data_IF_294660113795
#
_entry.id   IF_294660113795
#
_cell.length_a   1.000
_cell.length_b   1.000
_cell.length_c   1.000
_cell.angle_alpha   90.00
_cell.angle_beta   90.00
_cell.angle_gamma   90.00
#
_symmetry.space_group_name_H-M   'P 1'
#
loop_
_entity.id
_entity.type
_entity.pdbx_description
1 polymer ?
#
# COMPACT_ATOMS: atom_id res chain seq x y z
N UNK A 1 45.55 -11.19 124.64
CA UNK A 1 45.54 -12.05 123.26
C UNK A 1 44.86 -11.59 122.45
N UNK A 2 44.84 -11.51 121.32
CA UNK A 2 43.65 -11.09 120.24
C UNK A 2 43.99 -12.15 119.37
N UNK A 3 42.66 -12.65 118.85
CA UNK A 3 42.07 -13.25 118.48
C UNK A 3 41.23 -12.88 116.91
N UNK A 4 42.08 -12.97 115.45
CA UNK A 4 41.87 -12.38 114.63
C UNK A 4 40.69 -13.26 114.07
N UNK A 5 38.96 -12.64 113.34
CA UNK A 5 38.06 -13.12 113.21
C UNK A 5 38.71 -12.93 111.63
N UNK A 6 38.61 -14.16 111.20
CA UNK A 6 38.65 -14.27 109.83
C UNK A 6 37.30 -14.82 108.58
N UNK A 7 36.51 -14.04 108.94
CA UNK A 7 35.09 -14.85 107.85
C UNK A 7 34.77 -12.92 107.37
N UNK A 8 35.69 -11.88 107.57
CA UNK A 8 34.57 -10.87 107.42
C UNK A 8 34.83 -10.74 105.35
N UNK A 9 36.39 -11.37 105.16
CA UNK A 9 36.28 -11.26 103.71
C UNK A 9 35.93 -11.60 102.54
N UNK A 10 34.92 -12.84 103.15
CA UNK A 10 34.43 -13.75 102.04
C UNK A 10 32.94 -13.21 101.50
N UNK A 11 32.60 -13.11 103.03
CA UNK A 11 31.06 -11.97 102.66
C UNK A 11 31.03 -11.00 101.83
N UNK A 12 31.71 -10.07 101.36
CA UNK A 12 31.95 -8.63 101.01
C UNK A 12 32.34 -9.35 99.26
N UNK A 13 33.12 -10.21 98.93
CA UNK A 13 33.42 -10.77 98.08
C UNK A 13 31.99 -11.62 97.47
N UNK A 14 31.34 -12.07 97.71
CA UNK A 14 30.09 -13.02 97.62
C UNK A 14 29.26 -12.23 97.06
N UNK A 15 29.14 -11.33 98.22
CA UNK A 15 28.30 -10.18 97.84
C UNK A 15 28.63 -9.26 96.40
N UNK A 16 29.54 -9.29 96.34
CA UNK A 16 30.33 -8.47 95.03
C UNK A 16 29.66 -8.98 94.10
N UNK A 17 30.19 -10.78 93.96
CA UNK A 17 29.73 -11.45 92.87
C UNK A 17 28.67 -11.39 92.47
N UNK A 18 27.73 -11.70 93.56
CA UNK A 18 26.24 -11.71 93.05
C UNK A 18 25.24 -10.59 92.34
N UNK A 19 26.02 -9.49 93.01
CA UNK A 19 25.86 -8.16 92.32
C UNK A 19 26.16 -7.85 91.11
N UNK A 20 27.49 -7.90 90.31
CA UNK A 20 27.95 -8.38 89.28
C UNK A 20 26.78 -9.72 88.46
N UNK A 21 26.52 -10.73 88.77
CA UNK A 21 26.09 -11.58 88.16
C UNK A 21 24.78 -11.24 87.90
N UNK A 22 23.94 -10.46 88.96
CA UNK A 22 22.94 -9.84 88.50
C UNK A 22 22.56 -8.77 87.44
N UNK A 23 23.56 -7.71 87.75
CA UNK A 23 23.72 -6.50 86.44
C UNK A 23 24.40 -7.65 84.98
N UNK A 24 24.42 -8.79 85.03
CA UNK A 24 25.14 -9.49 83.70
C UNK A 24 23.79 -9.81 83.33
N UNK A 25 22.82 -10.74 83.94
CA UNK A 25 21.42 -11.44 83.96
C UNK A 25 21.04 -10.23 83.61
N UNK A 26 20.48 -9.14 84.26
CA UNK A 26 19.84 -7.91 83.85
C UNK A 26 20.24 -6.88 82.31
N UNK A 27 21.57 -7.15 81.85
CA UNK A 27 21.81 -6.72 80.70
C UNK A 27 21.71 -7.58 79.72
N UNK A 28 21.79 -8.91 79.83
CA UNK A 28 21.33 -10.14 78.91
C UNK A 28 19.78 -10.12 78.61
N UNK A 29 19.10 -9.45 79.56
CA UNK A 29 17.58 -9.77 79.54
C UNK A 29 17.14 -8.15 79.02
N UNK A 30 18.00 -7.28 79.00
CA UNK A 30 17.77 -5.76 78.18
C UNK A 30 18.05 -6.08 77.09
N UNK A 31 19.52 -6.42 76.81
CA UNK A 31 19.69 -6.78 75.13
C UNK A 31 18.82 -8.12 74.67
N UNK A 32 18.36 -8.94 75.25
CA UNK A 32 17.43 -9.80 74.59
C UNK A 32 15.96 -9.67 73.82
N UNK A 33 16.02 -8.47 75.04
CA UNK A 33 14.35 -7.77 74.81
C UNK A 33 14.82 -6.74 73.67
N UNK A 34 15.96 -6.06 73.82
CA UNK A 34 16.32 -4.98 73.33
C UNK A 34 16.46 -5.58 71.18
N UNK A 35 17.14 -7.12 71.14
CA UNK A 35 16.65 -7.67 70.13
C UNK A 35 15.49 -8.78 69.77
N UNK A 36 14.65 -8.55 70.08
CA UNK A 36 13.00 -8.56 70.06
C UNK A 36 12.36 -7.60 69.73
N UNK A 37 12.84 -6.31 69.37
CA UNK A 37 12.41 -5.41 69.32
C UNK A 37 12.50 -5.10 67.45
N UNK A 38 11.39 -5.05 66.62
CA UNK A 38 11.29 -4.91 65.68
C UNK A 38 11.88 -3.32 64.79
N UNK A 39 12.69 -3.14 64.19
CA UNK A 39 12.80 -2.33 64.12
C UNK A 39 11.92 -0.91 63.20
N UNK A 40 11.86 -0.08 63.80
CA UNK A 40 10.92 0.79 63.34
C UNK A 40 10.75 1.19 61.82
N UNK A 41 9.23 0.57 61.87
CA UNK A 41 9.11 1.08 59.83
C UNK A 41 9.50 2.48 59.58
N UNK A 42 10.30 2.48 58.71
CA UNK A 42 10.92 3.74 58.06
C UNK A 42 9.21 4.65 57.49
N UNK A 43 9.72 5.81 57.59
CA UNK A 43 8.43 7.11 57.47
C UNK A 43 8.54 7.62 55.79
N UNK A 44 7.47 7.18 55.39
CA UNK A 44 8.01 7.87 53.81
C UNK A 44 6.33 9.13 53.85
N UNK A 45 6.55 10.42 53.32
CA UNK A 45 5.87 11.23 53.28
C UNK A 45 4.63 11.11 52.14
N UNK A 46 3.24 10.91 52.49
CA UNK A 46 2.75 10.55 51.32
C UNK A 46 2.14 11.31 49.96
N UNK A 47 2.53 12.89 49.97
CA UNK A 47 2.77 13.82 49.28
C UNK A 47 3.98 13.32 47.98
N UNK A 48 4.68 12.69 48.14
CA UNK A 48 6.12 11.91 47.45
C UNK A 48 5.38 10.87 46.90
N UNK A 49 4.19 10.09 46.93
CA UNK A 49 4.15 8.65 47.05
C UNK A 49 2.61 8.84 45.63
N UNK A 50 2.76 8.01 44.87
CA UNK A 50 1.82 7.86 43.78
C UNK A 50 0.88 6.67 44.01
N UNK A 51 -0.42 7.20 44.83
CA UNK A 51 -1.35 5.79 45.25
C UNK A 51 -2.45 6.02 44.07
N UNK A 52 -2.46 4.17 43.70
CA UNK A 52 -3.98 4.61 43.22
C UNK A 52 -4.50 3.10 43.68
N UNK A 53 -6.12 2.93 43.35
CA UNK A 53 -6.67 2.17 43.80
C UNK A 53 -7.36 0.76 42.96
N UNK A 54 -6.69 -0.29 43.13
CA UNK A 54 -7.50 -1.17 42.47
C UNK A 54 -8.97 -1.68 41.70
N UNK A 55 -9.31 -1.44 40.81
CA UNK A 55 -10.54 -1.40 39.99
C UNK A 55 -10.94 -2.70 39.33
N UNK A 56 -12.34 -2.94 39.14
CA UNK A 56 -12.57 -4.22 38.09
C UNK A 56 -13.62 -3.71 36.97
N UNK A 57 -13.40 -4.05 36.20
CA UNK A 57 -13.78 -3.24 34.66
C UNK A 57 -13.66 -3.53 33.33
N UNK A 58 -13.77 -3.13 32.48
CA UNK A 58 -13.26 -2.90 30.73
C UNK A 58 -11.96 -2.22 31.07
N UNK A 59 -10.81 -3.27 30.88
CA UNK A 59 -9.52 -2.44 30.38
C UNK A 59 -9.08 -2.80 28.88
N UNK A 60 -8.80 -1.28 28.01
CA UNK A 60 -8.07 -1.38 26.90
C UNK A 60 -6.86 -1.91 27.03
N UNK A 61 -6.09 -2.79 26.60
CA UNK A 61 -4.72 -2.79 25.99
C UNK A 61 -4.04 -1.88 24.97
N UNK A 62 -3.69 -0.92 25.24
CA UNK A 62 -3.39 -0.12 24.50
C UNK A 62 -1.62 0.04 24.08
N UNK A 63 -1.38 0.28 22.62
CA UNK A 63 0.38 0.35 22.31
C UNK A 63 0.52 1.59 21.78
N UNK A 64 1.52 2.16 22.27
CA UNK A 64 1.65 3.48 21.92
C UNK A 64 2.82 3.29 20.88
N UNK A 65 2.81 4.36 19.83
CA UNK A 65 4.17 4.37 18.95
C UNK A 65 4.08 5.87 18.13
N UNK A 66 5.42 6.66 18.20
CA UNK A 66 5.25 7.82 17.87
C UNK A 66 5.83 7.42 15.95
N UNK A 67 5.08 8.63 15.27
CA UNK A 67 5.45 8.15 13.55
C UNK A 67 5.29 9.72 13.31
N UNK A 68 5.08 9.17 11.55
CA UNK A 68 4.55 10.70 10.98
C UNK A 68 3.54 10.42 10.04
N UNK A 69 2.95 11.82 9.13
CA UNK A 69 1.89 11.32 8.17
C UNK A 69 2.47 11.21 6.64
N UNK A 70 2.15 10.63 6.39
CA UNK A 70 2.80 10.32 4.86
C UNK A 70 1.64 9.99 3.84
N UNK A 71 2.04 10.66 2.89
CA UNK A 71 1.20 10.45 1.38
C UNK A 71 1.11 8.63 1.38
N UNK A 72 -0.76 8.27 1.12
CA UNK A 72 -0.94 6.77 1.08
C UNK A 72 0.23 6.47 -0.27
N UNK A 73 -0.38 7.15 -1.00
CA UNK A 73 0.60 6.84 -2.61
C UNK A 73 1.52 8.02 -2.92
N UNK A 74 2.71 7.32 -3.24
CA UNK A 74 3.85 8.72 -4.63
C UNK A 74 3.65 7.86 -5.57
N UNK A 75 3.54 8.75 -6.35
CA UNK A 75 3.42 8.72 -7.60
C UNK A 75 4.53 9.14 -8.79
N UNK A 76 5.29 8.38 -9.20
CA UNK A 76 6.30 8.55 -10.16
C UNK A 76 5.88 8.71 -11.47
N UNK A 77 6.23 10.19 -12.00
CA UNK A 77 5.87 10.16 -13.61
C UNK A 77 7.31 9.58 -14.35
N UNK A 78 6.87 8.24 -14.95
CA UNK A 78 7.91 8.22 -15.90
C UNK A 78 8.01 8.86 -17.50
N UNK A 79 9.22 9.60 -17.71
CA UNK A 79 9.17 9.35 -19.31
C UNK A 79 8.95 8.10 -20.07
N UNK A 80 8.01 8.59 -20.83
CA UNK A 80 7.17 7.57 -21.74
C UNK A 80 7.91 7.00 -23.24
N UNK A 81 8.68 8.04 -23.84
CA UNK A 81 9.68 7.86 -24.70
C UNK A 81 10.99 8.28 -24.22
N UNK A 82 11.84 8.31 -25.38
CA UNK A 82 13.21 9.20 -25.10
C UNK A 82 13.27 10.41 -25.53
N UNK A 83 14.05 11.38 -25.34
CA UNK A 83 14.18 12.47 -25.66
C UNK A 83 15.24 13.47 -24.56
N UNK A 84 15.28 14.79 -25.02
CA UNK A 84 16.03 15.83 -23.81
C UNK A 84 14.93 16.99 -23.52
N UNK A 85 14.96 16.77 -21.84
CA UNK A 85 14.36 18.10 -21.19
C UNK A 85 14.30 19.29 -22.08
N UNK A 86 13.67 20.09 -22.65
CA UNK A 86 13.81 21.11 -23.54
C UNK A 86 12.88 22.47 -22.28
N UNK A 87 11.72 22.11 -21.41
CA UNK A 87 11.52 23.18 -20.85
C UNK A 87 10.75 22.46 -19.60
N UNK A 88 10.97 22.86 -18.53
CA UNK A 88 9.36 23.00 -17.08
C UNK A 88 9.07 23.77 -17.34
N UNK A 89 7.48 22.80 -17.36
CA UNK A 89 6.11 24.54 -17.28
C UNK A 89 5.93 24.25 -15.58
N UNK A 90 6.04 23.44 -15.12
CA UNK A 90 5.78 23.09 -13.29
C UNK A 90 6.77 23.18 -12.53
N UNK A 91 6.71 23.79 -11.30
CA UNK A 91 7.79 23.72 -10.32
C UNK A 91 7.37 23.27 -9.30
N UNK A 92 8.00 22.50 -8.57
CA UNK A 92 7.54 21.93 -7.35
C UNK A 92 7.72 23.31 -6.04
N UNK A 93 6.84 22.92 -5.44
CA UNK A 93 6.19 23.64 -4.65
C UNK A 93 4.45 22.90 -3.86
N UNK A 94 4.16 24.04 -3.06
CA UNK A 94 2.70 23.66 -2.46
C UNK A 94 1.89 24.19 -3.26
N UNK A 95 1.96 25.55 -3.99
CA UNK A 95 0.97 25.81 -5.05
C UNK A 95 1.13 25.01 -6.65
N UNK A 96 1.83 23.75 -6.39
CA UNK A 96 2.08 23.04 -7.95
C UNK A 96 1.18 22.24 -7.76
N UNK A 97 -0.43 22.45 -7.92
CA UNK A 97 -1.04 21.48 -8.19
C UNK A 97 -1.24 20.75 -9.55
N UNK A 98 -1.43 20.14 -9.66
CA UNK A 98 -1.45 19.52 -10.99
C UNK A 98 -2.63 18.84 -11.11
N UNK A 99 -3.47 18.18 -12.42
CA UNK A 99 -4.43 17.29 -13.26
C UNK A 99 -3.87 16.96 -13.46
N UNK A 100 -4.76 15.44 -14.02
CA UNK A 100 -4.54 14.49 -15.15
C UNK A 100 -3.70 14.99 -16.25
N UNK A 101 -4.09 16.09 -17.04
CA UNK A 101 -3.90 16.46 -18.08
C UNK A 101 -2.91 17.80 -18.35
N UNK A 102 -2.70 18.14 -17.01
CA UNK A 102 -1.38 18.97 -16.75
C UNK A 102 -0.12 18.70 -17.27
N UNK A 103 0.78 19.18 -18.26
CA UNK A 103 1.60 19.09 -18.84
C UNK A 103 2.68 19.68 -17.78
N UNK A 104 3.52 18.79 -17.65
CA UNK A 104 4.71 19.37 -16.23
C UNK A 104 5.80 19.82 -17.05
N UNK A 105 6.25 19.05 -17.97
CA UNK A 105 7.64 19.57 -18.83
C UNK A 105 7.49 19.15 -20.05
N UNK A 106 7.93 19.78 -21.06
CA UNK A 106 8.09 19.28 -22.41
C UNK A 106 9.66 18.80 -23.05
N UNK A 107 9.58 17.56 -23.40
CA UNK A 107 10.84 16.69 -23.94
C UNK A 107 11.00 16.92 -25.58
N UNK A 108 12.12 17.01 -26.09
CA UNK A 108 12.20 17.34 -27.51
C UNK A 108 12.63 16.17 -27.76
N UNK A 109 12.88 15.81 -28.87
CA UNK A 109 13.52 14.59 -29.90
C UNK A 109 13.44 14.65 -31.29
N UNK A 110 14.38 15.23 -31.91
CA UNK A 110 14.30 15.41 -33.41
C UNK A 110 14.37 14.05 -34.23
N UNK A 111 14.67 13.12 -34.03
CA UNK A 111 14.99 11.97 -34.18
C UNK A 111 13.17 11.58 -34.48
N UNK A 112 12.72 11.17 -33.54
CA UNK A 112 11.10 10.76 -32.66
C UNK A 112 10.28 11.64 -33.92
N UNK A 113 10.61 12.72 -34.15
CA UNK A 113 9.85 14.36 -34.84
C UNK A 113 9.81 13.33 -36.51
N UNK A 114 10.99 13.31 -36.84
CA UNK A 114 10.94 13.17 -37.77
C UNK A 114 10.73 11.82 -38.50
N UNK A 115 10.96 11.02 -37.96
CA UNK A 115 10.79 9.12 -37.96
C UNK A 115 8.90 9.39 -38.25
N UNK A 116 8.38 10.25 -37.12
CA UNK A 116 7.04 10.09 -37.33
C UNK A 116 6.51 10.70 -38.62
N UNK A 117 7.24 11.76 -39.45
CA UNK A 117 6.91 11.91 -40.58
C UNK A 117 7.28 11.72 -41.68
N UNK A 118 8.03 10.61 -41.24
CA UNK A 118 8.16 9.45 -42.57
C UNK A 118 7.69 8.37 -42.61
N UNK A 119 6.78 8.22 -41.49
CA UNK A 119 5.95 7.16 -41.23
C UNK A 119 5.00 7.57 -41.93
N UNK A 120 4.54 9.03 -41.72
CA UNK A 120 3.30 9.71 -42.40
C UNK A 120 3.30 9.42 -43.99
N UNK A 121 4.61 10.09 -44.50
CA UNK A 121 4.96 10.24 -45.86
C UNK A 121 4.46 8.55 -46.32
N UNK A 122 5.16 7.65 -45.93
CA UNK A 122 4.98 5.95 -46.15
C UNK A 122 3.04 5.66 -46.34
N UNK A 123 2.50 6.22 -45.40
CA UNK A 123 0.84 6.08 -45.34
C UNK A 123 0.47 6.66 -46.67
N UNK A 124 1.08 7.88 -46.76
CA UNK A 124 0.24 8.56 -47.50
C UNK A 124 0.84 8.36 -48.96
N UNK A 125 1.84 7.35 -49.57
CA UNK A 125 2.51 6.82 -50.57
C UNK A 125 1.19 5.61 -50.70
N UNK A 126 1.42 4.89 -49.68
CA UNK A 126 0.62 3.73 -49.75
C UNK A 126 -0.86 3.90 -50.28
N UNK A 127 -1.89 4.75 -49.73
CA UNK A 127 -2.89 5.32 -50.04
C UNK A 127 -3.26 5.74 -51.54
N UNK A 128 -1.88 6.82 -51.72
CA UNK A 128 -2.12 6.92 -53.22
C UNK A 128 -1.57 5.67 -54.45
N UNK A 129 -1.05 4.91 -53.69
CA UNK A 129 -0.99 3.47 -54.54
C UNK A 129 -1.94 2.82 -54.71
N UNK A 130 -2.99 2.52 -53.52
CA UNK A 130 -3.89 2.21 -53.95
C UNK A 130 -4.99 2.61 -54.47
N UNK A 131 -5.46 3.87 -54.14
CA UNK A 131 -6.17 4.74 -55.44
C UNK A 131 -5.61 4.21 -56.88
N UNK A 132 -4.49 4.45 -57.10
CA UNK A 132 -4.04 4.52 -58.77
C UNK A 132 -4.25 3.10 -58.91
N UNK A 133 -3.97 1.59 -58.39
CA UNK A 133 -4.17 0.33 -58.42
C UNK A 133 -5.48 0.17 -58.47
N UNK A 134 -6.95 0.62 -57.82
CA UNK A 134 -8.48 0.70 -57.65
C UNK A 134 -8.33 1.17 -59.17
N UNK A 135 -7.98 2.41 -59.36
CA UNK A 135 -8.57 2.76 -60.97
C UNK A 135 -8.02 1.71 -61.99
N UNK A 136 -6.94 1.70 -61.76
CA UNK A 136 -6.33 0.43 -63.11
C UNK A 136 -6.95 -0.96 -63.22
N UNK A 137 -7.50 -1.74 -62.19
CA UNK A 137 -8.11 -2.60 -61.52
C UNK A 137 -9.41 -2.12 -62.37
N UNK A 138 -10.12 -1.20 -62.43
CA UNK A 138 -11.51 -0.91 -62.47
C UNK A 138 -11.72 -0.75 -64.26
N UNK A 139 -10.33 -0.04 -64.43
CA UNK A 139 -10.54 -0.28 -66.12
C UNK A 139 -10.53 -1.62 -66.53
N UNK A 140 -9.63 -2.39 -66.15
CA UNK A 140 -9.58 -3.44 -67.02
C UNK A 140 -10.56 -4.37 -66.71
N UNK A 141 -11.08 -4.14 -65.26
CA UNK A 141 -12.67 -5.15 -64.96
C UNK A 141 -13.34 -4.66 -66.42
N UNK A 142 -13.51 -3.21 -66.33
CA UNK A 142 -14.66 -2.57 -68.19
C UNK A 142 -13.88 -3.14 -69.25
N UNK A 143 -12.67 -3.28 -69.72
CA UNK A 143 -11.99 -4.28 -70.89
C UNK A 143 -12.61 -5.59 -71.09
N UNK A 144 -12.89 -6.12 -70.07
CA UNK A 144 -13.23 -7.49 -69.83
C UNK A 144 -14.61 -8.09 -69.82
N UNK A 145 -15.13 -6.54 -69.21
CA UNK A 145 -16.99 -6.94 -69.20
C UNK A 145 -17.43 -6.48 -70.65
N UNK A 146 -16.43 -5.42 -71.71
CA UNK A 146 -16.60 -5.34 -73.08
C UNK A 146 -16.80 -6.37 -73.77
N UNK A 147 -15.06 -7.15 -73.65
CA UNK A 147 -15.36 -8.42 -74.22
C UNK A 147 -16.77 -9.54 -73.79
N UNK A 148 -16.69 -9.71 -72.72
CA UNK A 148 -17.79 -10.67 -72.43
C UNK A 148 -19.24 -10.29 -73.28
N UNK A 149 -19.53 -8.97 -73.28
CA UNK A 149 -20.64 -8.46 -73.92
C UNK A 149 -20.51 -8.93 -75.00
N UNK A 150 -19.59 -8.65 -76.01
CA UNK A 150 -19.37 -9.25 -77.16
C UNK A 150 -19.54 -10.56 -77.76
N UNK A 151 -18.55 -11.50 -77.04
CA UNK A 151 -18.85 -12.68 -77.00
C UNK A 151 -20.92 -13.17 -76.94
N UNK A 152 -20.70 -12.61 -75.96
CA UNK A 152 -22.50 -12.95 -75.60
C UNK A 152 -23.21 -12.47 -76.81
N UNK A 153 -22.91 -11.30 -77.40
CA UNK A 153 -23.64 -10.95 -78.48
C UNK A 153 -23.57 -11.84 -79.42
N UNK A 154 -22.31 -12.26 -80.30
CA UNK A 154 -22.53 -13.10 -81.18
C UNK A 154 -23.10 -14.68 -80.87
N UNK A 155 -22.91 -14.76 -79.84
CA UNK A 155 -23.72 -16.09 -78.98
C UNK A 155 -25.17 -16.29 -79.48
N UNK A 156 -25.89 -15.06 -79.13
CA UNK A 156 -27.82 -14.79 -79.61
C UNK A 156 -27.45 -14.35 -80.46
N UNK A 157 -26.63 -13.74 -81.73
CA UNK A 157 -26.65 -14.30 -83.33
C UNK A 157 -26.76 -15.46 -83.59
N UNK A 158 -25.74 -15.94 -83.46
CA UNK A 158 -25.72 -17.90 -83.65
C UNK A 158 -26.79 -18.55 -83.16
N UNK A 159 -27.25 -18.01 -82.14
CA UNK A 159 -28.35 -19.23 -81.60
C UNK A 159 -29.76 -18.73 -82.47
N UNK A 160 -30.05 -17.53 -82.42
CA UNK A 160 -31.38 -17.05 -83.48
C UNK A 160 -31.48 -17.60 -84.87
N UNK A 161 -29.83 -17.71 -85.72
CA UNK A 161 -29.24 -18.72 -86.57
C UNK A 161 -30.12 -19.42 -87.17
N UNK A 162 -29.40 -20.46 -85.89
CA UNK A 162 -29.52 -22.02 -85.55
C UNK A 162 -30.96 -22.45 -85.42
N UNK A 163 -31.77 -21.61 -84.56
CA UNK A 163 -33.22 -21.76 -84.07
C UNK A 163 -34.05 -21.69 -85.26
N UNK A 164 -34.05 -20.20 -86.39
CA UNK A 164 -34.26 -20.38 -87.73
C UNK A 164 -33.95 -21.30 -88.42
N UNK A 165 -32.44 -21.81 -88.80
CA UNK A 165 -31.98 -23.10 -89.73
C UNK A 165 -32.80 -24.41 -89.37
N UNK A 166 -32.78 -24.43 -88.03
CA UNK A 166 -33.55 -25.69 -87.70
C UNK A 166 -35.06 -25.81 -87.68
N UNK A 167 -35.95 -24.78 -88.07
CA UNK A 167 -37.38 -24.56 -88.08
C UNK A 167 -37.32 -24.75 -89.95
N UNK A 168 -36.72 -23.94 -90.17
CA UNK A 168 -36.22 -24.19 -92.13
C UNK A 168 -36.30 -26.18 -92.64
N UNK A 169 -35.70 -26.57 -92.10
CA UNK A 169 -35.25 -27.72 -91.87
C UNK A 169 -36.10 -28.70 -92.03
N UNK A 170 -36.57 -28.79 -90.77
CA UNK A 170 -38.50 -29.31 -90.50
C UNK A 170 -39.37 -28.85 -91.60
N UNK A 171 -39.15 -27.89 -92.14
CA UNK A 171 -40.28 -27.81 -93.60
C UNK A 171 -39.57 -28.59 -94.48
N UNK A 172 -38.51 -28.65 -94.32
CA UNK A 172 -37.79 -29.53 -95.85
C UNK A 172 -37.24 -28.41 -96.91
N UNK A 173 -36.97 -26.91 -96.35
CA UNK A 173 -36.30 -25.61 -97.41
C UNK A 173 -35.24 -25.39 -97.27
N UNK A 174 -34.44 -26.19 -96.30
CA UNK A 174 -32.77 -26.15 -96.00
C UNK A 174 -32.67 -27.58 -95.84
N UNK A 175 -31.06 -27.66 -96.34
CA UNK A 175 -30.73 -28.87 -96.14
C UNK A 175 -30.15 -29.51 -94.47
N UNK A 176 -29.98 -30.36 -93.85
CA UNK A 176 -30.06 -31.12 -92.89
C UNK A 176 -28.54 -30.58 -92.32
N UNK A 177 -27.68 -30.98 -93.29
CA UNK A 177 -26.25 -30.70 -92.74
C UNK A 177 -25.99 -29.18 -92.80
N UNK A 178 -26.55 -28.37 -92.98
CA UNK A 178 -26.20 -27.34 -92.72
C UNK A 178 -27.29 -26.31 -91.39
N UNK A 179 -27.89 -27.03 -91.09
CA UNK A 179 -28.87 -26.79 -89.48
C UNK A 179 -27.90 -27.70 -88.53
N UNK A 180 -27.80 -28.82 -88.67
CA UNK A 180 -26.41 -29.28 -87.84
C UNK A 180 -25.06 -28.34 -87.50
N UNK A 181 -24.40 -27.38 -89.08
CA UNK A 181 -23.36 -26.84 -88.96
C UNK A 181 -23.62 -25.40 -87.98
N UNK A 182 -25.29 -24.95 -88.20
CA UNK A 182 -25.81 -23.69 -87.74
C UNK A 182 -25.51 -24.13 -85.85
N UNK A 183 -26.50 -25.13 -85.44
CA UNK A 183 -26.60 -25.72 -84.32
C UNK A 183 -25.38 -26.07 -83.49
N UNK A 184 -23.99 -26.67 -84.25
CA UNK A 184 -22.70 -26.42 -83.57
C UNK A 184 -22.32 -25.43 -83.63
N UNK A 185 -22.39 -24.17 -84.37
CA UNK A 185 -21.60 -23.27 -84.12
C UNK A 185 -22.14 -22.34 -82.60
N UNK A 186 -23.55 -22.89 -82.64
CA UNK A 186 -24.31 -22.11 -81.58
C UNK A 186 -23.42 -22.69 -80.24
N UNK A 187 -23.97 -23.66 -80.22
CA UNK A 187 -22.81 -24.42 -79.23
C UNK A 187 -21.41 -24.29 -78.45
N UNK A 188 -20.73 -23.91 -79.59
CA UNK A 188 -19.33 -23.71 -79.55
C UNK A 188 -19.24 -22.58 -78.84
N UNK A 189 -20.32 -21.42 -79.22
CA UNK A 189 -20.18 -19.90 -79.01
C UNK A 189 -20.98 -20.18 -77.46
N UNK A 190 -21.97 -20.73 -76.96
CA UNK A 190 -22.48 -20.80 -75.67
C UNK A 190 -21.67 -21.63 -74.67
N UNK A 191 -20.39 -22.27 -75.10
CA UNK A 191 -19.60 -22.78 -74.29
C UNK A 191 -18.50 -21.69 -73.79
N UNK A 192 -18.35 -20.86 -75.17
CA UNK A 192 -17.39 -19.53 -75.24
C UNK A 192 -17.95 -18.78 -73.77
N UNK A 193 -18.94 -18.28 -74.21
CA UNK A 193 -19.67 -17.56 -73.36
C UNK A 193 -19.80 -18.14 -71.86
N UNK A 194 -19.77 -18.77 -71.55
CA UNK A 194 -19.76 -19.79 -70.33
C UNK A 194 -18.75 -19.39 -69.60
N UNK A 195 -17.12 -19.90 -70.90
CA UNK A 195 -16.15 -19.84 -70.09
C UNK A 195 -15.71 -18.06 -69.85
N UNK A 196 -16.38 -17.43 -70.46
CA UNK A 196 -15.93 -15.84 -70.42
C UNK A 196 -16.85 -15.18 -69.16
N UNK A 197 -17.75 -15.59 -69.17
CA UNK A 197 -18.59 -15.39 -67.54
C UNK A 197 -18.08 -16.02 -66.23
N UNK A 198 -17.36 -17.12 -65.94
CA UNK A 198 -16.85 -17.69 -65.62
C UNK A 198 -15.14 -16.85 -65.48
N UNK A 199 -14.49 -16.26 -65.99
CA UNK A 199 -13.33 -15.95 -66.70
C UNK A 199 -13.81 -14.30 -65.56
N UNK A 200 -14.82 -13.33 -65.90
CA UNK A 200 -15.25 -12.52 -65.39
C UNK A 200 -15.60 -12.47 -63.46
N UNK A 201 -16.38 -13.43 -63.42
CA UNK A 201 -16.28 -14.11 -61.61
C UNK A 201 -14.95 -14.53 -61.14
N UNK A 202 -13.94 -15.00 -61.47
CA UNK A 202 -12.75 -15.10 -61.03
C UNK A 202 -11.35 -13.41 -61.00
N UNK A 203 -12.22 -12.84 -62.11
CA UNK A 203 -11.06 -11.29 -62.52
C UNK A 203 -11.64 -10.25 -60.80
N UNK A 204 -13.15 -10.75 -61.16
CA UNK A 204 -13.41 -10.13 -59.99
C UNK A 204 -13.26 -10.33 -58.45
N UNK A 205 -13.19 -11.64 -58.18
CA UNK A 205 -12.27 -12.46 -56.98
C UNK A 205 -10.94 -12.02 -56.81
N UNK A 206 -10.08 -11.93 -58.16
CA UNK A 206 -8.58 -11.77 -57.79
C UNK A 206 -8.78 -10.02 -57.93
N UNK A 207 -9.46 -9.05 -58.03
CA UNK A 207 -9.45 -7.65 -57.92
C UNK A 207 -10.09 -7.38 -56.31
N UNK A 208 -10.38 -8.19 -55.73
CA UNK A 208 -10.76 -8.30 -54.41
C UNK A 208 -9.73 -8.56 -53.52
N UNK A 209 -9.15 -9.57 -54.20
CA UNK A 209 -8.25 -10.29 -53.26
C UNK A 209 -6.71 -9.13 -53.25
N UNK A 210 -6.73 -8.99 -54.09
CA UNK A 210 -5.33 -7.65 -54.52
C UNK A 210 -5.57 -6.48 -53.56
N UNK A 211 -6.80 -5.55 -53.85
CA UNK A 211 -7.34 -4.68 -52.93
C UNK A 211 -7.13 -4.74 -51.48
N UNK A 212 -7.82 -6.01 -50.85
CA UNK A 212 -7.68 -6.30 -49.84
C UNK A 212 -6.15 -6.62 -49.22
N UNK A 213 -5.34 -7.30 -50.31
CA UNK A 213 -3.66 -7.19 -49.73
C UNK A 213 -3.24 -5.40 -49.49
N UNK A 214 -3.75 -4.82 -50.36
CA UNK A 214 -3.32 -3.47 -50.79
C UNK A 214 -3.46 -2.89 -48.93
N UNK A 215 -4.65 -2.85 -48.67
CA UNK A 215 -5.79 -2.12 -47.66
C UNK A 215 -4.79 -2.97 -46.55
N UNK A 216 -4.31 -4.02 -46.45
CA UNK A 216 -3.87 -4.55 -45.33
C UNK A 216 -2.48 -4.21 -45.17
N UNK A 217 -2.02 -3.46 -46.39
CA UNK A 217 -0.48 -2.69 -46.16
C UNK A 217 -0.69 -1.39 -45.99
N UNK A 218 -1.80 -0.82 -45.97
CA UNK A 218 -2.60 0.85 -45.27
C UNK A 218 -2.68 0.87 -44.34
N UNK A 219 -3.35 -0.21 -43.68
CA UNK A 219 -3.68 -0.81 -41.96
C UNK A 219 -2.54 -0.98 -41.35
N UNK A 220 -1.47 -1.93 -42.29
CA UNK A 220 0.04 -1.51 -41.15
C UNK A 220 0.55 -0.28 -40.73
N UNK A 221 0.67 -0.05 -41.93
CA UNK A 221 1.57 1.80 -41.85
C UNK A 221 0.77 2.69 -41.49
N UNK A 222 -0.34 2.56 -41.63
CA UNK A 222 -1.49 3.51 -40.12
C UNK A 222 -1.26 3.26 -38.66
N UNK A 223 -1.05 2.09 -38.48
CA UNK A 223 -0.87 1.51 -37.29
C UNK A 223 0.70 1.88 -37.12
N UNK A 224 1.62 1.68 -37.70
CA UNK A 224 3.14 2.26 -37.55
C UNK A 224 3.17 4.09 -37.50
N UNK A 225 2.21 4.62 -38.26
CA UNK A 225 2.00 6.39 -37.93
C UNK A 225 1.45 6.33 -37.01
N UNK A 226 0.14 5.91 -36.27
CA UNK A 226 -0.43 6.08 -35.29
C UNK A 226 0.57 5.64 -33.64
N UNK A 227 1.34 4.91 -33.82
CA UNK A 227 2.37 4.35 -32.63
C UNK A 227 3.34 5.62 -32.85
N UNK A 228 4.23 6.39 -33.82
CA UNK A 228 5.04 7.14 -33.80
C UNK A 228 4.38 8.81 -33.89
N UNK A 229 2.94 8.77 -33.94
CA UNK A 229 2.08 10.36 -33.53
C UNK A 229 2.23 9.76 -31.52
N UNK A 230 1.63 8.93 -31.27
CA UNK A 230 1.77 8.58 -29.90
C UNK A 230 2.96 9.11 -29.03
N UNK A 231 4.25 8.69 -29.49
CA UNK A 231 5.41 8.82 -29.08
C UNK A 231 5.53 10.35 -28.87
N UNK A 232 5.17 10.97 -30.04
CA UNK A 232 5.49 12.11 -29.94
C UNK A 232 4.68 12.77 -29.41
N UNK A 233 3.43 12.77 -29.07
CA UNK A 233 2.67 13.37 -28.46
C UNK A 233 2.89 13.19 -26.65
N UNK A 234 3.61 11.96 -26.11
CA UNK A 234 4.12 11.89 -24.98
C UNK A 234 5.60 12.36 -24.78
N UNK A 235 5.94 13.21 -25.34
CA UNK A 235 7.16 14.17 -25.11
C UNK A 235 6.44 15.72 -24.71
N UNK A 236 5.36 15.18 -24.41
CA UNK A 236 4.19 16.67 -23.58
C UNK A 236 4.38 15.76 -22.35
N UNK A 237 5.15 15.86 -21.60
CA UNK A 237 5.00 14.38 -20.19
C UNK A 237 3.62 15.34 -19.32
N UNK A 238 2.87 14.71 -19.02
CA UNK A 238 1.74 15.18 -18.20
C UNK A 238 2.06 14.15 -17.00
N UNK A 239 0.81 15.22 -15.94
CA UNK A 239 0.87 14.52 -14.75
C UNK A 239 0.08 13.05 -14.47
N UNK A 240 -0.70 12.61 -15.61
CA UNK A 240 -1.81 11.52 -15.13
C UNK A 240 -2.40 11.37 -13.73
N UNK A 241 -2.24 12.06 -13.01
CA UNK A 241 -3.31 12.27 -11.85
C UNK A 241 -3.68 13.24 -11.31
N UNK A 242 -4.53 13.24 -10.31
CA UNK A 242 -4.62 14.56 -9.22
C UNK A 242 -3.91 14.73 -8.34
N UNK A 243 -3.16 16.13 -7.84
CA UNK A 243 -1.94 15.85 -6.89
C UNK A 243 -1.21 17.51 -6.57
N UNK A 244 -0.23 17.21 -5.89
CA UNK A 244 1.11 18.14 -6.18
C UNK A 244 2.53 17.78 -6.24
N UNK A 245 3.07 18.26 -7.18
CA UNK A 245 3.93 17.94 -7.55
C UNK A 245 5.37 18.46 -6.40
N UNK A 246 6.24 17.33 -5.92
CA UNK A 246 7.19 17.83 -4.84
C UNK A 246 8.08 17.33 -5.17
N UNK A 247 8.45 16.90 -6.41
CA UNK A 247 9.97 16.93 -6.56
C UNK A 247 9.58 16.54 -7.95
N UNK A 248 11.21 17.25 -8.48
CA UNK A 248 11.20 17.05 -9.81
C UNK A 248 12.91 16.48 -10.11
N UNK A 249 12.99 15.19 -10.72
CA UNK A 249 14.02 14.15 -10.49
C UNK A 249 15.25 14.86 -11.74
N UNK A 250 14.89 15.74 -12.95
CA UNK A 250 15.31 15.80 -13.90
C UNK A 250 15.87 17.19 -14.22
N UNK A 251 16.78 17.28 -14.94
CA UNK A 251 17.01 19.15 -15.07
C UNK A 251 16.65 19.39 -16.69
N UNK A 252 17.02 20.68 -17.17
CA UNK A 252 16.70 21.46 -17.96
C UNK A 252 18.21 20.93 -19.32
N UNK A 253 18.01 20.54 -20.16
CA UNK A 253 18.59 20.27 -21.28
C UNK A 253 19.57 18.93 -20.77
N UNK A 254 18.54 18.11 -19.64
CA UNK A 254 19.27 16.40 -19.26
C UNK A 254 18.84 15.62 -20.73
N UNK A 255 19.47 14.80 -21.45
CA UNK A 255 18.60 13.26 -21.98
C UNK A 255 18.04 12.50 -20.70
N UNK A 256 17.22 11.82 -21.07
CA UNK A 256 16.55 11.07 -20.42
C UNK A 256 15.54 10.18 -21.45
N UNK A 257 15.90 8.84 -21.08
CA UNK A 257 14.96 7.34 -21.94
C UNK A 257 13.44 6.83 -21.32
N UNK A 258 13.50 6.31 -21.90
CA UNK A 258 11.64 5.37 -21.73
C UNK A 258 12.70 4.97 -20.17
N UNK A 259 11.13 5.27 -19.10
CA UNK A 259 11.25 4.43 -17.84
C UNK A 259 12.31 5.33 -16.76
N UNK A 260 12.70 6.76 -17.30
CA UNK A 260 13.33 7.73 -16.20
C UNK A 260 12.30 8.02 -15.87
N UNK A 261 12.46 8.36 -14.28
CA UNK A 261 12.04 9.04 -12.93
C UNK A 261 12.05 10.92 -13.80
N UNK A 262 10.41 11.52 -13.53
CA UNK A 262 10.86 12.96 -14.13
C UNK A 262 10.51 13.48 -13.14
N UNK A 263 9.24 13.31 -12.85
CA UNK A 263 9.19 14.08 -11.52
C UNK A 263 8.21 13.14 -10.48
N UNK A 264 8.12 13.73 -9.26
CA UNK A 264 7.00 12.93 -8.00
C UNK A 264 5.86 13.63 -7.73
N UNK A 265 4.81 13.40 -7.93
CA UNK A 265 3.50 13.63 -7.25
C UNK A 265 2.86 13.22 -6.05
N UNK A 266 2.59 13.63 -5.27
CA UNK A 266 2.04 13.01 -3.89
C UNK A 266 0.23 13.64 -3.77
N UNK A 267 -0.94 13.27 -3.24
CA UNK A 267 -1.68 13.56 -2.27
C UNK A 267 -1.82 13.86 -1.46
N UNK A 268 -1.84 15.06 -0.93
CA UNK A 268 -1.97 15.10 0.44
C UNK A 268 -3.04 15.53 1.10
N UNK A 269 -4.51 15.13 0.86
CA UNK A 269 -5.27 14.73 1.06
C UNK A 269 -5.87 13.39 1.61
N UNK A 270 -5.09 12.57 1.24
CA UNK A 270 -4.92 10.90 1.69
C UNK A 270 -3.36 10.90 2.16
N UNK A 271 -3.52 10.67 3.19
CA UNK A 271 -2.12 10.67 4.56
C UNK A 271 -2.86 9.24 5.15
N UNK A 272 -1.52 8.32 5.34
CA UNK A 272 -1.80 7.44 6.49
C UNK A 272 -0.84 7.92 7.51
N UNK A 273 -0.84 7.43 8.21
CA UNK A 273 0.13 7.22 9.32
C UNK A 273 0.97 6.02 9.99
N UNK A 274 2.57 6.48 9.68
CA UNK A 274 3.44 5.48 9.72
C UNK A 274 3.99 5.34 11.07
N UNK A 275 3.69 4.73 12.18
CA UNK A 275 3.79 4.56 13.29
C UNK A 275 5.15 3.51 13.84
N UNK A 276 6.11 3.73 14.16
CA UNK A 276 7.34 3.62 14.91
C UNK A 276 7.03 2.80 16.41
N UNK A 277 6.81 1.37 16.25
CA UNK A 277 6.71 0.69 17.94
C UNK A 277 7.48 -0.71 18.06
N UNK A 278 7.89 0.24 19.55
CA UNK A 278 9.03 -1.33 19.94
C UNK A 278 8.84 -2.53 19.83
N UNK A 279 9.53 -3.56 19.01
CA UNK A 279 9.24 -4.67 18.91
C UNK A 279 9.06 -5.75 19.34
N UNK A 280 9.01 -5.43 21.28
CA UNK A 280 8.13 -5.90 22.30
C UNK A 280 7.06 -5.63 22.09
N UNK A 281 6.13 -4.73 22.00
CA UNK A 281 4.98 -4.48 22.10
C UNK A 281 4.22 -4.49 20.15
N UNK A 282 4.86 -4.80 19.69
CA UNK A 282 4.41 -4.85 17.95
C UNK A 282 4.27 -6.32 18.02
N UNK A 283 4.37 -7.06 18.69
CA UNK A 283 4.60 -8.67 18.33
C UNK A 283 2.79 -9.11 18.40
N UNK A 284 1.59 -8.00 19.16
CA UNK A 284 0.48 -8.48 19.73
C UNK A 284 -0.47 -7.55 18.86
N UNK A 285 0.43 -6.48 17.65
CA UNK A 285 -0.52 -5.67 16.87
C UNK A 285 -1.21 -6.90 15.71
N UNK A 286 -2.48 -6.22 15.08
CA UNK A 286 -2.92 -7.37 14.14
C UNK A 286 -3.75 -6.33 13.07
N UNK A 287 -3.47 -6.64 11.73
CA UNK A 287 -3.75 -6.07 10.65
C UNK A 287 -5.33 -5.74 11.15
N UNK A 288 -6.34 -4.53 10.88
CA UNK A 288 -7.49 -4.46 10.86
C UNK A 288 -7.82 -3.60 12.25
N UNK A 289 -7.01 -3.94 13.62
CA UNK A 289 -6.98 -3.23 14.67
C UNK A 289 -7.67 -1.40 14.51
N UNK A 290 -8.04 -1.18 15.37
CA UNK A 290 -8.52 0.17 15.72
C UNK A 290 -7.21 0.77 16.23
N UNK A 291 -7.15 2.27 16.02
CA UNK A 291 -5.79 3.16 16.28
C UNK A 291 -6.55 4.41 16.14
N UNK A 292 -5.82 5.30 17.09
CA UNK A 292 -5.95 6.59 17.41
C UNK A 292 -5.28 7.38 16.66
N UNK A 293 -5.22 8.63 16.33
CA UNK A 293 -3.57 9.41 15.22
C UNK A 293 -3.96 10.60 16.38
N UNK A 294 -3.01 10.87 16.78
CA UNK A 294 -3.04 12.35 17.39
C UNK A 294 -2.13 13.50 16.89
N UNK A 295 -2.77 14.37 16.21
CA UNK A 295 -1.62 15.38 15.56
C UNK A 295 -1.54 16.88 16.16
N UNK A 296 -2.00 16.49 17.24
CA UNK A 296 -2.03 17.95 18.34
C UNK A 296 -2.92 19.13 17.56
N UNK A 297 -3.28 18.97 16.70
CA UNK A 297 -4.66 19.61 15.82
C UNK A 297 -5.58 18.73 15.99
N UNK A 298 -5.75 17.56 16.66
CA UNK A 298 -7.43 16.89 16.46
C UNK A 298 -6.58 14.99 16.71
N UNK A 299 -7.68 14.75 16.83
CA UNK A 299 -7.53 12.74 17.03
C UNK A 299 -8.35 12.73 15.52
N UNK A 300 -7.45 11.60 14.88
CA UNK A 300 -8.12 10.82 13.41
C UNK A 300 -8.14 9.35 13.99
N UNK A 301 -9.46 8.98 14.06
CA UNK A 301 -9.62 7.30 14.03
C UNK A 301 -8.81 6.85 12.31
N UNK A 302 -8.54 5.56 13.25
CA UNK A 302 -7.83 4.95 11.71
C UNK A 302 -7.94 3.50 12.16
N UNK A 303 -7.29 2.24 11.01
CA UNK A 303 -7.58 1.12 11.51
C UNK A 303 -5.83 1.02 11.26
N UNK A 304 -5.11 -0.45 11.69
CA UNK A 304 -4.28 -1.00 10.97
C UNK A 304 -3.99 -1.47 9.70
N UNK A 305 -3.44 -1.01 8.50
CA UNK A 305 -3.63 -1.63 7.18
C UNK A 305 -2.14 -2.42 6.87
N UNK A 306 -0.93 -2.05 7.41
CA UNK A 306 0.33 -2.68 7.18
C UNK A 306 0.68 -2.87 8.65
N UNK A 307 1.80 -4.35 8.57
CA UNK A 307 2.76 -4.52 9.64
C UNK A 307 3.68 -4.75 8.95
N UNK A 308 4.87 -3.91 8.70
CA UNK A 308 6.25 -4.00 8.01
C UNK A 308 6.90 -5.21 9.08
N UNK A 309 7.33 -6.33 8.07
CA UNK A 309 8.09 -7.42 9.16
C UNK A 309 9.50 -7.24 9.53
N UNK A 310 10.17 -6.39 8.57
CA UNK A 310 11.54 -6.03 9.30
C UNK A 310 11.70 -4.78 10.94
N UNK A 311 12.64 -5.33 11.54
CA UNK A 311 12.78 -4.18 12.43
C UNK A 311 14.13 -3.51 12.51
N UNK A 312 13.69 -2.56 12.69
CA UNK A 312 14.52 -1.08 12.19
C UNK A 312 15.19 0.10 13.72
N UNK A 313 16.11 -0.74 14.37
CA UNK A 313 16.60 0.07 15.53
C UNK A 313 15.56 -0.16 16.50
N UNK A 314 15.06 -1.37 16.57
CA UNK A 314 13.98 -1.85 17.46
C UNK A 314 12.92 -1.55 17.39
N UNK A 315 12.54 -0.87 16.39
CA UNK A 315 11.34 -0.99 16.14
C UNK A 315 10.60 -1.30 14.70
N UNK A 316 8.81 -1.69 14.87
CA UNK A 316 8.48 -1.90 13.67
C UNK A 316 7.38 -0.61 13.42
N UNK A 317 7.80 -0.80 12.08
CA UNK A 317 6.64 0.45 11.65
C UNK A 317 5.28 -0.24 11.23
N UNK A 318 4.10 0.35 11.67
CA UNK A 318 2.80 0.20 11.57
C UNK A 318 2.36 0.99 10.85
N UNK A 319 1.64 0.82 9.59
CA UNK A 319 1.11 1.44 8.99
C UNK A 319 -0.85 1.84 9.35
N UNK A 320 -1.18 2.99 9.64
CA UNK A 320 -2.51 3.04 9.69
C UNK A 320 -2.81 4.08 9.01
N UNK A 321 -4.13 3.40 8.10
CA UNK A 321 -4.75 3.95 7.45
C UNK A 321 -5.70 4.92 8.44
N UNK A 322 -6.18 6.28 7.98
CA UNK A 322 -7.14 7.25 8.83
C UNK A 322 -8.55 7.12 7.80
N UNK A 323 -9.33 6.83 8.96
CA UNK A 323 -10.79 6.67 8.52
C UNK A 323 -11.58 7.99 8.50
N UNK A 324 -11.26 9.00 9.36
CA UNK A 324 -11.91 10.35 8.69
C UNK A 324 -11.07 11.63 8.23
N UNK A 325 -12.08 12.56 8.06
CA UNK A 325 -11.37 13.71 7.36
C UNK A 325 -10.11 14.39 8.15
N UNK A 326 -9.31 14.46 7.43
CA UNK A 326 -8.00 15.19 7.90
C UNK A 326 -8.30 16.67 8.65
N UNK A 327 -7.70 17.06 10.01
CA UNK A 327 -7.64 18.11 10.51
C UNK A 327 -7.63 19.09 9.89
N UNK A 328 -7.74 20.79 10.02
CA UNK A 328 -6.79 21.38 9.16
C UNK A 328 -5.56 21.94 9.85
N UNK A 329 -4.14 21.38 9.10
CA UNK A 329 -2.74 21.40 9.22
C UNK A 329 -2.40 20.14 9.22
N UNK A 330 -3.27 19.21 9.13
CA UNK A 330 -2.50 17.47 8.82
C UNK A 330 -2.12 17.85 7.55
N UNK A 331 -0.54 18.05 7.48
CA UNK A 331 0.59 17.62 6.15
C UNK A 331 1.15 16.50 6.32
N UNK A 332 2.15 16.37 4.88
CA UNK A 332 2.80 15.35 4.75
C UNK A 332 3.77 15.52 5.69
N UNK A 333 5.18 14.86 6.54
CA UNK A 333 5.79 14.81 7.58
C UNK A 333 5.23 15.29 8.44
N UNK A 334 3.93 15.33 9.11
CA UNK A 334 3.70 16.22 10.46
C UNK A 334 4.20 14.87 11.67
N UNK A 335 4.60 15.14 12.70
CA UNK A 335 4.62 13.90 13.68
C UNK A 335 3.54 14.01 14.04
N UNK A 336 3.07 12.62 14.52
CA UNK A 336 1.96 12.24 15.34
C UNK A 336 1.80 11.27 16.11
N UNK A 337 1.28 11.19 17.48
CA UNK A 337 1.43 9.81 18.27
C UNK A 337 0.26 9.32 17.99
N UNK A 338 0.48 7.76 17.80
CA UNK A 338 -0.35 6.86 17.77
C UNK A 338 -1.02 5.98 18.46
N UNK A 339 -1.88 5.58 19.26
CA UNK A 339 -2.35 4.27 20.02
C UNK A 339 -3.70 3.28 19.23
N UNK A 340 -2.96 2.01 19.73
CA UNK A 340 -3.15 0.93 18.64
C UNK A 340 -4.25 0.25 20.06
N UNK A 341 -5.27 0.14 20.15
CA UNK A 341 -6.04 -0.91 20.76
C UNK A 341 -5.91 -2.27 20.11
N UNK A 342 -5.35 -3.05 20.89
CA UNK A 342 -4.98 -4.48 21.07
C UNK A 342 -5.34 -5.18 21.38
N UNK A 343 -6.43 -5.00 22.18
CA UNK A 343 -7.91 -5.99 22.76
C UNK A 343 -8.26 -5.27 23.91
N UNK A 344 -9.26 -5.13 24.69
CA UNK A 344 -10.53 -5.09 25.03
C UNK A 344 -11.04 -5.96 25.92
N UNK A 345 -10.41 -5.96 27.27
CA UNK A 345 -10.82 -7.31 28.48
C UNK A 345 -12.30 -6.82 29.13
N UNK A 346 -13.04 -7.20 28.80
CA UNK A 346 -14.23 -6.76 29.24
C UNK A 346 -14.33 -6.87 30.87
N UNK A 347 -13.98 -7.57 31.66
CA UNK A 347 -14.08 -7.93 32.89
C UNK A 347 -12.80 -8.45 33.95
N UNK A 348 -11.64 -7.43 34.18
CA UNK A 348 -10.46 -7.60 34.75
C UNK A 348 -10.34 -6.69 35.95
N UNK A 349 -9.43 -7.24 36.69
CA UNK A 349 -9.25 -6.16 37.72
C UNK A 349 -7.80 -5.78 37.48
N UNK A 350 -7.90 -4.66 37.68
CA UNK A 350 -6.83 -3.39 37.41
C UNK A 350 -6.29 -2.29 38.06
N UNK A 351 -5.09 -1.78 37.74
CA UNK A 351 -4.51 -0.81 38.49
C UNK A 351 -3.68 0.39 37.42
N UNK A 352 -3.69 1.54 38.06
CA UNK A 352 -2.83 2.46 37.22
C UNK A 352 -1.48 1.67 37.53
N UNK A 353 -0.88 1.88 36.31
CA UNK A 353 0.89 1.54 35.82
C UNK A 353 1.67 1.55 37.01
N UNK A 354 2.21 0.71 37.55
CA UNK A 354 3.31 1.02 38.45
C UNK A 354 4.63 1.67 37.45
N UNK A 355 5.89 2.33 38.02
CA UNK A 355 7.06 2.68 37.37
C UNK A 355 7.96 1.24 36.87
N UNK A 356 7.85 0.35 37.76
CA UNK A 356 8.48 -1.01 37.38
C UNK A 356 7.64 -1.75 37.61
N UNK A 357 8.30 -2.84 37.00
CA UNK A 357 6.99 -3.75 36.40
C UNK A 357 6.84 -4.62 35.15
N UNK A 358 7.05 -6.20 34.61
CA UNK A 358 6.94 -6.41 33.44
C UNK A 358 5.60 -7.32 33.39
N UNK A 359 5.12 -7.00 32.18
CA UNK A 359 3.88 -8.07 31.97
C UNK A 359 4.20 -9.67 32.39
N UNK A 360 3.23 -10.04 32.22
CA UNK A 360 2.94 -11.77 32.86
C UNK A 360 4.08 -11.89 34.03
N UNK A 361 4.48 -10.78 35.17
CA UNK A 361 5.77 -10.95 36.34
C UNK A 361 5.12 -11.08 37.52
N UNK A 362 6.16 -11.35 38.51
CA UNK A 362 5.58 -10.92 40.00
C UNK A 362 6.76 -10.42 40.46
N UNK A 363 5.63 -8.74 41.39
CA UNK A 363 6.51 -7.92 41.69
C UNK A 363 5.68 -7.48 43.19
N UNK A 364 6.61 -6.68 43.79
CA UNK A 364 6.13 -6.24 45.34
C UNK A 364 5.74 -5.42 45.25
N UNK A 365 4.47 -4.85 45.57
CA UNK A 365 3.42 -3.43 46.03
C UNK A 365 3.43 -3.04 47.25
N UNK A 366 3.41 -1.95 47.66
CA UNK A 366 2.91 -1.56 49.22
C UNK A 366 1.30 -1.42 49.46
N UNK A 367 0.49 -2.42 49.93
CA UNK A 367 -1.09 -1.98 49.67
C UNK A 367 -1.18 -1.05 51.16
N UNK A 368 -1.83 -0.09 51.34
CA UNK A 368 -1.86 0.91 52.29
C UNK A 368 -3.29 0.20 53.15
N UNK A 369 -2.78 0.30 54.14
CA UNK A 369 -3.50 0.19 55.26
C UNK A 369 -4.97 0.85 55.44
N UNK A 370 -6.11 0.32 55.76
CA UNK A 370 -7.51 0.74 56.16
C UNK A 370 -7.28 2.25 57.03
N UNK A 371 -6.78 2.50 57.68
CA UNK A 371 -6.33 3.22 58.17
C UNK A 371 -5.40 4.57 57.70
N UNK A 372 -5.45 4.42 56.29
CA UNK A 372 -4.10 5.11 55.81
C UNK A 372 -2.60 5.57 56.13
N UNK A 373 -2.55 5.37 57.53
CA UNK A 373 -0.93 5.26 58.18
C UNK A 373 -0.64 4.83 57.84
N UNK A 374 -0.30 3.58 57.60
CA UNK A 374 0.98 2.45 57.16
C UNK A 374 0.54 2.15 55.43
N UNK A 375 1.61 1.36 55.34
CA UNK A 375 1.21 0.44 53.76
C UNK A 375 2.03 -1.22 54.55
N UNK A 376 1.88 -2.16 53.62
CA UNK A 376 2.59 -3.00 54.02
C UNK A 376 2.65 -3.82 52.46
N UNK A 377 3.66 -4.32 52.22
CA UNK A 377 4.54 -5.00 50.86
C UNK A 377 3.49 -6.62 50.91
N UNK A 378 3.10 -6.09 49.43
CA UNK A 378 2.24 -7.55 48.96
C UNK A 378 3.16 -8.07 47.86
N UNK A 379 2.98 -9.60 47.49
CA UNK A 379 3.58 -9.78 46.04
C UNK A 379 2.59 -9.87 45.21
N UNK A 380 2.30 -9.21 44.13
CA UNK A 380 1.74 -9.27 42.78
C UNK A 380 1.97 -9.73 41.94
N UNK A 381 0.75 -10.41 41.07
CA UNK A 381 1.17 -11.44 40.21
C UNK A 381 0.43 -9.78 38.84
N UNK A 382 1.12 -9.38 38.03
CA UNK A 382 0.95 -8.60 36.76
C UNK A 382 0.84 -9.58 35.67
N UNK A 383 -0.70 -9.07 35.35
CA UNK A 383 -1.27 -9.73 33.45
C UNK A 383 -0.70 -8.71 32.63
N UNK A 384 -1.55 -8.47 31.65
CA UNK A 384 -1.61 -7.73 30.59
C UNK A 384 -1.13 -6.31 30.72
N UNK A 385 -0.48 -5.90 29.95
CA UNK A 385 0.04 -4.04 30.31
C UNK A 385 -0.60 -3.19 29.14
N UNK A 386 -0.95 -1.69 29.85
CA UNK A 386 -2.02 -1.25 28.97
C UNK A 386 -0.52 0.59 29.00
N UNK A 387 -0.69 1.28 28.15
CA UNK A 387 0.05 2.19 28.70
C UNK A 387 -0.02 2.75 29.72
N UNK A 388 -1.21 3.39 30.23
CA UNK A 388 -1.49 3.76 31.59
C UNK A 388 -1.88 2.44 32.67
N UNK A 389 -2.34 1.19 32.52
CA UNK A 389 -2.80 0.60 33.36
C UNK A 389 -2.15 -0.69 33.25
N UNK A 390 -2.13 -1.69 33.83
CA UNK A 390 -2.00 -3.20 33.95
C UNK A 390 -3.16 -3.98 34.88
N UNK A 391 -3.00 -5.32 34.28
CA UNK A 391 -4.44 -6.66 35.21
C UNK A 391 -3.30 -6.70 36.11
N UNK A 392 -4.06 -7.04 36.79
CA UNK A 392 -3.70 -8.12 38.30
C UNK A 392 -4.46 -9.46 38.44
N UNK A 393 -3.47 -10.51 38.40
CA UNK A 393 -3.79 -11.11 38.08
C UNK A 393 -3.94 -12.24 39.39
N UNK A 394 -3.09 -12.01 40.91
CA UNK A 394 -3.72 -11.94 42.17
C UNK A 394 -2.65 -11.13 42.94
N UNK A 395 -2.82 -11.43 44.43
CA UNK A 395 -2.18 -10.20 45.25
C UNK A 395 -2.72 -8.89 45.43
N UNK A 396 -3.91 -8.59 44.97
CA UNK A 396 -4.71 -7.66 45.46
C UNK A 396 -6.75 -7.77 45.47
N UNK A 397 -7.15 -7.10 45.81
CA UNK A 397 -8.51 -7.00 46.37
C UNK A 397 -9.20 -5.59 45.44
N UNK A 398 -10.11 -6.05 44.75
CA UNK A 398 -11.07 -4.55 44.39
C UNK A 398 -11.17 -3.90 45.58
N UNK A 399 -10.70 -2.41 45.34
CA UNK A 399 -10.77 -1.35 46.41
C UNK A 399 -9.73 -1.57 47.55
N UNK A 400 -8.66 -2.06 46.75
CA UNK A 400 -7.27 -1.87 47.65
C UNK A 400 -6.63 -0.98 47.21
N UNK A 401 -5.90 -0.02 48.09
CA UNK A 401 -5.07 0.89 47.69
C UNK A 401 -3.63 0.74 47.77
N UNK A 402 -3.10 0.95 46.58
CA UNK A 402 -1.35 0.51 46.47
C UNK A 402 -0.72 1.58 46.12
N UNK A 403 0.79 1.95 46.30
CA UNK A 403 1.57 2.75 45.82
C UNK A 403 2.22 2.31 44.49
N UNK A 404 2.26 3.27 43.50
CA UNK A 404 2.53 3.15 42.27
C UNK A 404 4.22 3.57 42.18
N UNK A 405 4.56 4.73 42.27
CA UNK A 405 5.82 4.88 42.39
C UNK A 405 6.83 4.10 42.81
N UNK A 406 8.22 4.40 42.62
CA UNK A 406 9.32 3.69 42.79
C UNK A 406 9.32 3.73 44.27
N UNK A 407 9.39 2.25 45.03
CA UNK A 407 10.09 2.47 46.37
C UNK A 407 10.63 1.46 46.74
N UNK A 408 11.81 1.35 45.49
CA UNK A 408 13.13 0.14 45.86
C UNK A 408 14.09 0.74 47.17
N UNK A 409 14.27 2.24 47.73
CA UNK A 409 14.43 2.29 48.64
C UNK A 409 14.41 1.26 50.00
N UNK A 410 12.86 1.11 49.84
CA UNK A 410 11.78 0.65 50.68
C UNK A 410 12.11 -0.69 50.82
N UNK A 411 12.85 -1.60 49.68
CA UNK A 411 13.07 -3.05 49.45
C UNK A 411 13.16 -4.21 50.72
N UNK A 412 13.75 -3.74 51.77
CA UNK A 412 14.12 -4.29 53.12
C UNK A 412 12.93 -3.97 53.93
N UNK A 413 11.81 -3.64 53.69
CA UNK A 413 11.14 -3.47 54.63
C UNK A 413 9.68 -3.98 54.35
N UNK A 414 8.89 -5.10 55.35
CA UNK A 414 7.85 -5.58 54.88
C UNK A 414 6.30 -4.36 55.37
N UNK A 415 6.93 -3.24 56.40
CA UNK A 415 6.29 -2.17 56.10
C UNK A 415 6.56 -0.89 56.46
N UNK A 416 6.17 -0.04 56.35
CA UNK A 416 6.69 1.32 56.09
C UNK A 416 5.43 2.41 57.15
N UNK A 417 5.44 3.39 57.55
CA UNK A 417 4.84 4.30 57.88
C UNK A 417 4.52 5.39 56.89
N UNK A 418 3.04 5.58 56.93
CA UNK A 418 3.02 6.96 56.09
C UNK A 418 2.23 8.73 57.07
N UNK A 419 3.19 9.15 56.77
CA UNK A 419 3.25 10.54 57.10
C UNK A 419 2.29 11.43 56.47
#
# INVERSE_FOLDING_TARGET
MDVPRKDAGRKRVIRRVVWIVSIVIALAGITFALSRLKPAAPSVEMATLWPDTVKRGPMRVDRHGLGTLVPEEKLVVPANTDGRVEKRLVLPGQDAVVKPDTVLMILTSPELENSMVDAEYQLKTAEATYDDLKVQLASKGLDQKATAATVNSDYKQAKLQADRDTELAKEGLLPDLQAKLSAVKSEELAQRTKLEEQRLAMADEAVKAQLAAQRAKIDQLRAMYELKRSQVAALKVKAGTNGIMTELLVEVGQRVVAGTALARITQPWKLKAELKIAETQAKDIAIGQEAQIDTRNGIIPGKVSRIDPSVINGTRTVDVRLTAALPPGAVPDLSVDGTIEVENLSDVVYVGRPVFGQPNSTITLFKIDSEGKGATRVPVKLGRTSVNSIEILDGLRVGDRVILSDMSAMDGHDRIRLN
#
